data_IF_730390149993
#
_entry.id   IF_730390149993
#
_cell.length_a   1.000
_cell.length_b   1.000
_cell.length_c   1.000
_cell.angle_alpha   90.00
_cell.angle_beta   90.00
_cell.angle_gamma   90.00
#
_symmetry.space_group_name_H-M   'P 1'
#
loop_
_entity.id
_entity.type
_entity.pdbx_description
1 polymer ?
#
# COMPACT_ATOMS: atom_id res chain seq x y z
N UNK A 1 -33.52 -16.60 23.60
CA UNK A 1 -32.84 -16.55 21.97
C UNK A 1 -32.48 -17.87 21.60
N UNK A 2 -33.00 -18.62 20.97
CA UNK A 2 -32.56 -19.59 20.02
C UNK A 2 -31.62 -19.84 19.36
N UNK A 3 -30.47 -20.02 19.52
CA UNK A 3 -29.07 -20.19 18.70
C UNK A 3 -29.53 -20.82 17.05
N UNK A 4 -29.61 -20.46 16.48
CA UNK A 4 -30.03 -20.84 15.40
C UNK A 4 -28.43 -21.67 15.00
N UNK A 5 -28.41 -22.89 14.53
CA UNK A 5 -27.10 -23.65 14.47
C UNK A 5 -26.53 -22.74 13.13
N UNK A 6 -24.94 -22.63 13.17
CA UNK A 6 -24.95 -22.14 12.11
C UNK A 6 -24.18 -23.37 10.97
N UNK A 7 -24.70 -23.22 9.86
CA UNK A 7 -24.88 -24.17 8.87
C UNK A 7 -23.38 -24.43 8.51
N UNK A 8 -22.85 -25.79 9.31
CA UNK A 8 -21.74 -26.15 8.87
C UNK A 8 -21.10 -25.85 7.29
N UNK A 9 -22.13 -26.17 6.69
CA UNK A 9 -21.71 -26.44 5.09
C UNK A 9 -21.70 -24.81 4.42
N UNK A 10 -22.32 -23.39 5.20
CA UNK A 10 -21.75 -22.47 4.58
C UNK A 10 -20.36 -22.12 5.06
N UNK A 11 -20.05 -22.46 6.02
CA UNK A 11 -18.40 -22.10 6.60
C UNK A 11 -17.66 -22.64 5.37
N UNK A 12 -17.88 -23.72 5.88
CA UNK A 12 -16.82 -24.58 4.77
C UNK A 12 -16.47 -24.09 3.38
N UNK A 13 -17.64 -23.86 2.59
CA UNK A 13 -17.82 -23.30 1.34
C UNK A 13 -17.15 -21.71 1.31
N UNK A 14 -17.01 -20.73 2.57
CA UNK A 14 -16.16 -19.39 2.74
C UNK A 14 -15.29 -20.40 2.47
N UNK A 15 -14.16 -21.01 3.77
CA UNK A 15 -13.25 -21.31 3.39
C UNK A 15 -12.55 -21.51 2.54
N UNK A 16 -13.39 -22.91 1.47
CA UNK A 16 -13.16 -23.02 0.25
C UNK A 16 -12.83 -21.93 -1.09
N UNK A 17 -13.44 -20.88 -0.77
CA UNK A 17 -13.94 -20.07 -1.68
C UNK A 17 -12.72 -19.10 -1.65
N UNK A 18 -12.10 -18.83 -0.16
CA UNK A 18 -11.20 -17.92 0.39
C UNK A 18 -9.58 -18.64 -0.32
N UNK A 19 -9.81 -19.55 0.01
CA UNK A 19 -8.39 -20.30 -0.36
C UNK A 19 -8.82 -20.45 -1.84
N UNK A 20 -9.31 -20.68 -2.79
CA UNK A 20 -9.22 -20.58 -4.04
C UNK A 20 -9.16 -19.27 -4.73
N UNK A 21 -9.40 -18.58 -4.18
CA UNK A 21 -9.36 -16.75 -4.36
C UNK A 21 -8.07 -16.48 -4.18
N UNK A 22 -7.35 -16.91 -3.08
CA UNK A 22 -6.01 -16.97 -2.62
C UNK A 22 -5.11 -17.54 -3.84
N UNK A 23 -5.39 -19.01 -3.86
CA UNK A 23 -4.68 -19.04 -5.17
C UNK A 23 -4.86 -18.61 -6.30
N UNK A 24 -5.43 -17.91 -6.94
CA UNK A 24 -5.56 -17.29 -7.75
C UNK A 24 -4.90 -16.02 -7.99
N UNK A 25 -4.89 -15.56 -7.20
CA UNK A 25 -4.62 -14.32 -6.51
C UNK A 25 -2.62 -14.40 -6.31
N UNK A 26 -2.01 -15.68 -5.87
CA UNK A 26 -0.64 -16.03 -5.91
C UNK A 26 -0.47 -16.00 -7.30
N UNK A 27 -1.50 -17.23 -8.13
CA UNK A 27 -1.24 -17.05 -9.39
C UNK A 27 -0.62 -15.96 -10.29
N UNK A 28 -1.49 -15.14 -10.37
CA UNK A 28 -2.23 -14.33 -10.92
C UNK A 28 -0.33 -13.13 -10.69
N UNK A 29 -0.58 -13.16 -9.60
CA UNK A 29 0.71 -12.46 -9.02
C UNK A 29 1.82 -12.93 -9.48
N UNK A 30 2.13 -14.13 -9.41
CA UNK A 30 3.42 -14.79 -10.25
C UNK A 30 4.05 -14.83 -11.55
N UNK A 31 2.40 -14.88 -12.64
CA UNK A 31 2.59 -14.70 -13.83
C UNK A 31 2.56 -13.10 -14.03
N UNK A 32 2.24 -12.20 -13.37
CA UNK A 32 2.41 -10.67 -13.38
C UNK A 32 4.31 -10.52 -13.02
N UNK A 33 4.52 -11.11 -11.99
CA UNK A 33 6.07 -11.01 -11.28
C UNK A 33 7.08 -11.42 -12.78
N UNK A 34 6.59 -12.27 -13.28
CA UNK A 34 7.15 -12.74 -14.73
C UNK A 34 7.44 -12.11 -16.00
N UNK A 35 6.45 -11.45 -15.84
CA UNK A 35 6.35 -10.23 -17.12
C UNK A 35 7.31 -8.97 -16.80
N UNK A 36 7.31 -8.58 -15.69
CA UNK A 36 8.10 -7.59 -14.62
C UNK A 36 9.27 -7.10 -14.02
N UNK A 37 9.89 -8.20 -13.64
CA UNK A 37 10.73 -8.68 -12.35
C UNK A 37 11.23 -7.38 -12.50
N UNK A 38 12.34 -6.93 -13.45
CA UNK A 38 13.08 -6.20 -14.16
C UNK A 38 12.34 -4.75 -13.97
N UNK A 39 11.08 -4.12 -13.42
CA UNK A 39 10.55 -3.04 -13.03
C UNK A 39 10.07 -2.87 -12.26
N UNK A 40 10.70 -2.55 -10.91
CA UNK A 40 10.39 -2.64 -9.88
C UNK A 40 9.53 -1.34 -9.54
N UNK A 41 9.33 -0.34 -9.85
CA UNK A 41 8.38 1.16 -9.84
C UNK A 41 6.91 0.31 -10.33
N UNK A 42 7.08 -0.50 -11.25
CA UNK A 42 5.59 -1.47 -11.91
C UNK A 42 5.04 -2.26 -10.73
N UNK A 43 5.77 -2.84 -10.53
CA UNK A 43 5.76 -3.97 -9.06
C UNK A 43 5.28 -2.78 -7.59
N UNK A 44 5.93 -2.14 -7.60
CA UNK A 44 5.93 -1.24 -6.19
C UNK A 44 4.59 -0.43 -6.81
N UNK A 45 3.79 -0.12 -7.44
CA UNK A 45 2.67 0.82 -7.85
C UNK A 45 1.67 -0.72 -7.69
N UNK A 46 1.81 -1.36 -8.41
CA UNK A 46 0.50 -2.33 -8.11
C UNK A 46 0.40 -2.78 -6.82
N UNK A 47 1.64 -3.26 -5.74
CA UNK A 47 1.48 -3.17 -4.58
C UNK A 47 0.65 -2.08 -3.81
N UNK A 48 0.82 -0.96 -4.33
CA UNK A 48 0.29 0.33 -3.71
C UNK A 48 -1.55 0.47 -3.82
N UNK A 49 -1.61 0.03 -4.80
CA UNK A 49 -2.74 -0.20 -5.29
C UNK A 49 -3.76 -1.64 -4.69
N UNK A 50 -2.95 -2.44 -4.35
CA UNK A 50 -3.27 -3.84 -3.08
C UNK A 50 -3.84 -3.09 -1.75
N UNK A 51 -2.94 -2.20 -1.29
CA UNK A 51 -2.74 -1.90 0.20
C UNK A 51 -3.74 -0.75 -0.14
N UNK A 52 -3.90 -0.45 -0.98
CA UNK A 52 -5.47 0.90 -1.21
C UNK A 52 -6.52 -0.13 -1.17
N UNK A 53 -6.87 -0.90 -1.66
CA UNK A 53 -7.60 -1.63 -2.03
C UNK A 53 -8.36 -2.28 -0.58
N UNK A 54 -7.33 -2.81 0.05
CA UNK A 54 -7.15 -3.24 1.85
C UNK A 54 -7.97 -2.46 2.87
N UNK A 55 -7.25 -1.18 2.38
CA UNK A 55 -7.43 0.02 3.28
C UNK A 55 -9.01 0.21 3.08
N UNK A 56 -9.34 0.22 1.73
CA UNK A 56 -10.83 1.06 1.12
C UNK A 56 -11.62 0.06 1.83
N UNK A 57 -11.27 -1.73 2.03
CA UNK A 57 -12.22 -2.53 2.18
C UNK A 57 -12.29 -2.53 4.12
N UNK A 58 -11.22 -2.31 4.63
CA UNK A 58 -11.16 -2.07 6.46
C UNK A 58 -12.28 -0.79 6.19
N UNK A 59 -12.58 -0.09 5.64
CA UNK A 59 -13.55 1.28 5.99
C UNK A 59 -14.69 0.87 5.47
N UNK A 60 -14.77 -0.19 4.80
CA UNK A 60 -15.93 -0.64 4.44
C UNK A 60 -16.61 -1.61 5.34
N UNK A 61 -15.60 -2.39 5.73
CA UNK A 61 -16.62 -3.20 6.84
C UNK A 61 -16.57 -2.62 8.29
N UNK A 62 -15.71 -1.61 8.67
CA UNK A 62 -16.35 -0.47 9.79
C UNK A 62 -17.06 0.30 9.23
N UNK A 63 -17.55 1.06 8.70
CA UNK A 63 -19.15 1.44 7.87
C UNK A 63 -20.34 0.72 7.51
N UNK A 64 -19.97 -0.67 7.70
CA UNK A 64 -20.81 -1.83 7.31
C UNK A 64 -21.45 -2.12 9.22
N UNK A 65 -20.19 -1.72 10.09
CA UNK A 65 -21.11 -2.12 11.88
C UNK A 65 -20.24 -3.64 11.88
N UNK A 66 -19.63 -3.91 10.92
CA UNK A 66 -18.69 -5.21 10.98
C UNK A 66 -17.27 -5.17 12.11
N UNK A 67 -17.31 -4.67 12.24
CA UNK A 67 -15.92 -4.10 12.64
C UNK A 67 -15.83 -2.81 13.54
N UNK A 68 -16.01 -2.98 14.52
CA UNK A 68 -15.44 -1.35 15.49
C UNK A 68 -14.48 -0.45 15.25
N UNK A 69 -14.82 1.11 15.32
CA UNK A 69 -14.07 1.92 14.73
C UNK A 69 -12.53 1.82 15.06
N UNK A 70 -12.12 1.44 16.29
CA UNK A 70 -11.10 1.62 16.73
C UNK A 70 -10.38 0.06 15.98
N UNK A 71 -10.77 -0.43 15.48
CA UNK A 71 -9.99 -1.65 14.86
C UNK A 71 -9.71 -0.99 13.29
N UNK A 72 -10.64 -0.39 12.89
CA UNK A 72 -10.12 0.39 11.22
C UNK A 72 -8.95 1.37 11.63
N UNK A 73 -9.34 2.64 12.95
CA UNK A 73 -8.22 3.26 13.24
C UNK A 73 -6.92 2.75 13.04
N UNK A 74 -7.02 1.45 14.17
CA UNK A 74 -5.77 0.64 14.18
C UNK A 74 -5.16 -0.25 12.63
N UNK A 75 -6.08 -0.49 11.94
CA UNK A 75 -5.50 -1.35 10.64
C UNK A 75 -5.50 -0.31 9.41
N UNK A 76 -5.85 0.78 9.73
CA UNK A 76 -5.63 2.23 9.35
C UNK A 76 -3.51 2.81 9.50
N UNK A 77 -3.53 2.62 10.65
CA UNK A 77 -2.44 2.87 11.40
C UNK A 77 -1.49 2.16 10.98
N UNK A 78 -1.90 0.18 11.15
CA UNK A 78 -1.09 -0.81 10.60
C UNK A 78 -0.77 -0.48 8.42
N UNK A 79 -1.81 -0.31 7.98
CA UNK A 79 -1.85 -0.27 7.01
C UNK A 79 -0.60 1.08 6.48
N UNK A 80 -0.58 2.36 7.00
CA UNK A 80 -0.06 3.68 6.42
C UNK A 80 0.91 3.53 7.31
N UNK A 81 1.57 2.67 8.16
CA UNK A 81 2.86 2.54 8.94
C UNK A 81 3.46 1.19 8.52
N UNK A 82 3.19 0.54 8.67
CA UNK A 82 3.62 -1.13 8.07
C UNK A 82 3.67 -1.14 6.79
N UNK A 83 3.15 -1.06 6.35
CA UNK A 83 2.61 -1.32 4.61
C UNK A 83 3.48 -0.19 4.04
N UNK A 84 3.02 0.75 3.82
CA UNK A 84 3.75 2.06 3.64
C UNK A 84 5.11 2.08 3.19
N UNK A 85 5.76 1.53 4.54
CA UNK A 85 7.01 1.61 4.95
C UNK A 85 7.79 0.42 4.38
N UNK A 86 7.11 -0.79 4.11
CA UNK A 86 7.67 -1.71 3.54
C UNK A 86 7.59 -1.65 2.07
N UNK A 87 6.23 -1.08 1.25
CA UNK A 87 6.38 -0.74 -0.32
C UNK A 87 7.32 0.41 -0.49
N UNK A 88 7.97 1.08 0.50
CA UNK A 88 8.85 2.21 0.05
C UNK A 88 10.30 1.55 0.00
N UNK A 89 9.99 0.72 0.59
CA UNK A 89 11.59 -0.35 0.84
C UNK A 89 12.20 -1.18 0.37
N UNK A 90 10.65 -1.85 -0.64
CA UNK A 90 11.53 -2.38 -1.88
C UNK A 90 11.65 -2.19 -3.14
N UNK A 91 12.83 -2.94 -3.49
CA UNK A 91 12.63 -4.10 -3.37
C UNK A 91 14.10 -5.06 -2.49
N UNK A 92 14.21 -4.31 -1.40
CA UNK A 92 15.03 -4.44 -0.69
C UNK A 92 14.99 -5.90 0.30
N UNK A 93 15.22 -6.79 0.59
CA UNK A 93 15.59 -8.10 1.64
C UNK A 93 16.12 -7.94 2.50
N UNK A 94 14.85 -8.19 3.76
CA UNK A 94 15.63 -7.28 4.94
C UNK A 94 15.54 -9.43 5.75
N UNK A 95 17.01 -9.28 6.91
CA UNK A 95 16.53 -10.23 7.17
C UNK A 95 15.75 -10.04 8.71
N UNK A 96 15.33 -11.79 8.82
CA UNK A 96 14.50 -11.85 9.67
C UNK A 96 14.79 -11.27 11.30
N UNK A 97 16.01 -10.83 11.63
CA UNK A 97 16.45 -10.52 12.65
C UNK A 97 16.44 -8.58 12.76
N UNK A 98 16.33 -8.47 11.64
CA UNK A 98 16.07 -7.15 11.26
C UNK A 98 15.13 -6.42 12.20
N UNK A 99 15.28 -5.02 12.68
CA UNK A 99 14.57 -4.15 12.85
C UNK A 99 12.97 -3.76 12.16
N UNK A 100 13.08 -4.15 11.37
CA UNK A 100 12.47 -3.80 10.34
C UNK A 100 11.01 -4.86 10.18
N UNK A 101 12.10 -6.18 9.87
CA UNK A 101 10.79 -7.51 10.18
C UNK A 101 9.85 -7.77 11.47
N UNK A 102 10.93 -7.82 12.76
CA UNK A 102 10.63 -7.64 13.83
C UNK A 102 9.12 -6.34 13.77
N UNK A 103 9.42 -5.18 13.14
CA UNK A 103 8.58 -4.11 13.22
C UNK A 103 7.27 -4.93 12.57
N UNK A 104 7.57 -5.21 11.52
CA UNK A 104 6.66 -5.87 10.36
C UNK A 104 5.95 -7.22 11.01
N UNK A 105 5.94 -7.93 11.72
CA UNK A 105 5.79 -8.99 12.71
C UNK A 105 5.00 -8.45 13.76
N UNK A 106 5.28 -7.08 14.20
CA UNK A 106 5.00 -6.69 15.50
C UNK A 106 3.12 -5.87 14.76
N UNK A 107 3.39 -5.18 13.93
CA UNK A 107 2.46 -4.40 13.06
C UNK A 107 1.34 -5.69 12.37
N UNK A 108 1.24 -7.07 12.24
CA UNK A 108 1.01 -7.71 11.61
C UNK A 108 -0.13 -8.36 12.54
N UNK A 109 1.09 -9.37 13.68
CA UNK A 109 0.31 -9.53 15.17
C UNK A 109 -0.56 -8.44 15.69
N UNK A 110 -0.77 -7.34 15.86
CA UNK A 110 -1.15 -6.37 16.53
C UNK A 110 -3.02 -6.21 15.48
N UNK A 111 -2.63 -5.81 14.34
CA UNK A 111 -3.61 -6.13 13.10
C UNK A 111 -4.71 -7.41 13.70
N UNK A 112 -3.99 -8.48 13.49
CA UNK A 112 -4.65 -9.81 13.59
C UNK A 112 -5.56 -9.74 15.27
N UNK A 113 -4.79 -9.46 16.20
CA UNK A 113 -5.52 -9.28 17.93
C UNK A 113 -6.65 -8.76 17.34
N UNK A 114 -6.25 -7.30 17.22
CA UNK A 114 -7.26 -6.24 17.00
C UNK A 114 -8.72 -6.73 16.44
N UNK A 115 -8.59 -7.65 14.70
CA UNK A 115 -9.39 -7.94 14.33
C UNK A 115 -10.01 -8.76 15.23
N UNK A 116 -9.25 -10.18 15.80
CA UNK A 116 -9.91 -11.12 16.78
C UNK A 116 -10.70 -10.27 17.75
N UNK A 117 -10.34 -9.29 18.61
CA UNK A 117 -11.46 -8.69 19.53
C UNK A 117 -12.10 -7.71 19.28
N UNK A 118 -12.21 -7.33 17.75
CA UNK A 118 -12.73 -6.19 17.09
C UNK A 118 -14.14 -6.12 16.70
N UNK A 119 -14.50 -7.56 16.31
CA UNK A 119 -15.56 -8.15 15.63
C UNK A 119 -16.89 -7.93 16.77
N UNK A 120 -18.05 -7.20 16.63
CA UNK A 120 -19.10 -7.34 17.14
C UNK A 120 -20.07 -8.04 17.19
N UNK A 121 -19.78 -9.45 16.76
CA UNK A 121 -20.16 -10.84 16.75
C UNK A 121 -19.40 -11.62 16.46
N UNK A 122 -18.63 -12.16 16.81
CA UNK A 122 -17.55 -13.20 16.31
C UNK A 122 -18.31 -14.18 15.88
N UNK A 123 -18.85 -15.07 16.36
CA UNK A 123 -19.54 -16.26 15.85
C UNK A 123 -20.49 -16.21 14.81
N UNK A 124 -21.21 -14.77 14.54
CA UNK A 124 -21.98 -14.77 13.52
C UNK A 124 -21.27 -14.74 12.32
N UNK A 125 -19.70 -13.87 12.08
CA UNK A 125 -18.86 -13.37 11.18
C UNK A 125 -17.58 -13.77 11.26
N UNK A 126 -17.73 -15.48 11.83
CA UNK A 126 -16.60 -15.79 11.32
C UNK A 126 -15.77 -16.65 10.08
N UNK A 127 -17.15 -16.74 9.31
CA UNK A 127 -16.37 -16.82 7.75
C UNK A 127 -15.64 -15.80 7.35
N UNK A 128 -16.61 -14.27 7.37
CA UNK A 128 -15.69 -12.53 7.27
C UNK A 128 -14.56 -12.83 7.82
N UNK A 129 -14.17 -13.31 9.11
CA UNK A 129 -12.70 -12.54 9.79
C UNK A 129 -12.05 -13.88 9.36
N UNK A 130 -12.24 -15.05 8.56
CA UNK A 130 -11.22 -15.71 8.33
C UNK A 130 -10.82 -15.41 6.52
N UNK A 131 -11.67 -14.82 5.99
CA UNK A 131 -11.55 -13.86 5.14
C UNK A 131 -10.29 -12.99 5.00
N UNK A 132 -10.61 -12.14 6.06
CA UNK A 132 -10.12 -10.82 6.78
C UNK A 132 -8.32 -11.36 7.20
N UNK A 133 -8.82 -12.48 8.03
CA UNK A 133 -7.49 -13.50 8.22
C UNK A 133 -6.45 -13.59 7.13
N UNK A 134 -6.69 -14.52 5.96
CA UNK A 134 -5.88 -14.73 4.62
C UNK A 134 -6.01 -13.63 3.60
N UNK A 135 -6.98 -13.06 3.54
CA UNK A 135 -6.66 -11.83 2.28
C UNK A 135 -6.25 -10.63 2.71
N UNK A 136 -6.73 -10.74 3.61
CA UNK A 136 -6.25 -9.00 4.39
C UNK A 136 -5.15 -8.74 4.96
N UNK A 137 -4.99 -9.71 5.87
CA UNK A 137 -3.62 -9.87 6.36
C UNK A 137 -2.40 -10.75 6.12
N UNK A 138 -2.90 -12.05 5.66
CA UNK A 138 -1.30 -12.84 5.22
C UNK A 138 -1.31 -12.67 3.30
N UNK A 139 -2.19 -12.43 3.06
CA UNK A 139 -2.02 -12.19 1.06
C UNK A 139 -1.14 -11.45 1.35
N UNK A 140 -0.84 -10.20 1.59
CA UNK A 140 0.23 -8.90 1.42
C UNK A 140 1.54 -8.90 2.00
N UNK A 141 1.95 -9.92 2.71
CA UNK A 141 3.10 -10.84 3.50
C UNK A 141 3.71 -11.72 2.28
N UNK A 142 2.66 -12.30 1.87
CA UNK A 142 2.64 -13.62 0.84
C UNK A 142 3.16 -12.95 -0.33
N UNK A 143 2.71 -11.58 -0.75
CA UNK A 143 2.58 -11.16 -2.15
C UNK A 143 4.27 -10.55 -2.07
N UNK A 144 4.28 -9.61 -1.39
CA UNK A 144 5.36 -8.82 -0.84
C UNK A 144 7.08 -10.16 -0.82
N UNK A 145 6.82 -11.16 -0.22
CA UNK A 145 7.86 -12.28 -0.34
C UNK A 145 8.02 -12.50 -1.73
N UNK A 146 7.04 -12.80 -2.53
CA UNK A 146 6.85 -13.80 -4.08
C UNK A 146 7.60 -12.60 -4.90
N UNK A 147 7.68 -11.27 -4.07
CA UNK A 147 7.85 -10.09 -5.68
C UNK A 147 9.43 -9.87 -5.18
N UNK A 148 10.00 -10.25 -3.70
CA UNK A 148 11.59 -10.13 -3.67
C UNK A 148 12.32 -10.93 -4.79
N UNK A 149 13.50 -10.35 -5.42
CA UNK A 149 14.36 -10.74 -6.35
C UNK A 149 14.96 -11.46 -6.34
N UNK A 150 15.54 -12.65 -6.78
CA UNK A 150 15.77 -13.97 -6.89
C UNK A 150 17.41 -13.57 -6.39
N UNK A 151 17.71 -12.32 -7.21
CA UNK A 151 19.10 -12.22 -7.67
C UNK A 151 19.41 -11.11 -7.03
N UNK A 152 20.60 -11.51 -6.10
CA UNK A 152 21.43 -10.43 -5.11
C UNK A 152 21.75 -9.44 -5.61
N UNK A 153 21.89 -9.44 -6.68
CA UNK A 153 22.63 -8.18 -7.66
C UNK A 153 21.38 -7.19 -7.85
N UNK A 154 20.02 -7.68 -7.81
CA UNK A 154 18.69 -6.81 -8.21
C UNK A 154 18.47 -6.37 -7.22
N UNK A 155 18.41 -6.53 -5.81
CA UNK A 155 17.95 -6.59 -5.06
C UNK A 155 18.76 -4.97 -4.70
N UNK A 156 18.29 -3.57 -5.21
CA UNK A 156 18.81 -2.39 -5.50
C UNK A 156 19.63 -2.43 -4.29
N UNK A 157 21.47 -2.36 -4.51
CA UNK A 157 22.20 -1.90 -3.35
C UNK A 157 21.66 -1.22 -2.26
N UNK A 158 21.67 -1.36 -1.34
CA UNK A 158 21.46 -0.96 -0.34
C UNK A 158 22.07 0.25 0.23
N UNK A 159 21.26 1.34 -0.74
CA UNK A 159 21.76 2.39 -0.65
C UNK A 159 21.26 3.07 1.24
N UNK A 160 21.98 3.16 2.20
CA UNK A 160 21.59 3.57 3.49
C UNK A 160 20.65 4.58 3.60
N UNK A 161 20.60 5.31 2.63
CA UNK A 161 19.83 6.73 2.82
C UNK A 161 18.54 6.45 2.41
N UNK A 162 17.94 5.25 1.83
CA UNK A 162 16.68 4.67 1.95
C UNK A 162 16.23 3.15 2.80
N UNK A 163 17.23 3.04 3.61
CA UNK A 163 16.78 2.28 4.57
C UNK A 163 16.01 2.53 6.14
N UNK A 164 15.79 4.09 5.84
CA UNK A 164 16.12 4.99 7.15
C UNK A 164 14.38 4.43 7.50
N UNK A 165 13.80 4.27 8.75
CA UNK A 165 12.17 4.32 8.97
C UNK A 165 11.62 5.34 8.88
N UNK A 166 10.40 5.29 7.85
CA UNK A 166 9.31 6.63 7.50
C UNK A 166 9.60 7.34 8.93
N UNK A 167 9.25 6.41 9.85
CA UNK A 167 9.35 7.09 11.22
C UNK A 167 10.10 8.43 11.10
N UNK A 168 11.33 8.05 11.28
CA UNK A 168 12.58 9.01 11.23
C UNK A 168 12.79 10.16 9.99
N UNK A 169 11.85 9.80 8.58
CA UNK A 169 12.09 10.46 7.68
C UNK A 169 11.06 11.47 8.06
N UNK A 170 9.69 11.10 8.62
CA UNK A 170 8.52 12.49 9.10
C UNK A 170 8.89 13.27 10.11
N UNK A 171 9.87 12.34 11.47
CA UNK A 171 10.33 13.13 12.46
C UNK A 171 11.56 14.18 11.71
N UNK A 172 12.73 14.04 10.87
CA UNK A 172 13.29 14.39 10.35
C UNK A 172 12.72 15.95 9.29
N UNK A 173 12.12 15.35 8.48
CA UNK A 173 11.05 16.43 8.42
C UNK A 173 10.38 17.49 8.76
N UNK A 174 10.26 16.97 10.14
CA UNK A 174 9.25 17.79 10.84
C UNK A 174 10.32 18.85 11.43
N UNK A 175 11.64 18.18 11.64
CA UNK A 175 12.50 18.71 12.60
C UNK A 175 13.36 19.85 12.08
N UNK A 176 13.63 18.74 10.89
CA UNK A 176 14.86 19.52 9.96
C UNK A 176 14.24 20.44 8.76
N UNK A 177 14.83 21.92 8.72
CA UNK A 177 14.49 22.84 7.76
C UNK A 177 14.93 22.54 6.52
N UNK A 178 16.20 21.78 6.34
CA UNK A 178 16.68 22.05 4.96
C UNK A 178 16.20 20.53 4.13
N UNK A 179 15.93 19.35 4.81
CA UNK A 179 15.09 18.66 4.55
C UNK A 179 14.05 19.07 3.92
N UNK A 180 12.93 19.42 5.12
CA UNK A 180 11.66 19.85 4.34
C UNK A 180 11.90 20.84 3.35
N UNK A 181 12.91 21.72 3.07
CA UNK A 181 12.80 22.42 1.73
C UNK A 181 13.30 21.84 0.20
N UNK A 182 14.22 20.14 0.40
CA UNK A 182 14.82 19.78 -0.21
C UNK A 182 13.28 18.55 -0.67
N UNK A 183 12.37 18.21 0.12
CA UNK A 183 11.45 17.82 0.12
C UNK A 183 10.45 18.13 -0.84
N UNK A 184 10.36 19.42 -0.60
CA UNK A 184 9.19 20.23 -0.96
C UNK A 184 9.46 20.76 -2.61
N UNK A 185 10.62 20.91 -3.00
CA UNK A 185 11.17 21.36 -4.27
C UNK A 185 11.42 20.02 -5.12
N UNK A 186 11.79 18.44 -4.59
CA UNK A 186 11.37 17.59 -5.03
C UNK A 186 10.16 17.47 -5.37
N UNK A 187 8.89 17.31 -4.40
CA UNK A 187 7.54 17.35 -5.05
C UNK A 187 7.13 18.52 -5.79
N UNK A 188 7.40 19.60 -6.02
CA UNK A 188 7.44 20.70 -6.98
C UNK A 188 8.02 20.27 -8.10
N UNK A 189 9.06 20.07 -8.30
CA UNK A 189 9.61 19.21 -9.73
C UNK A 189 8.56 18.25 -10.13
N UNK A 190 8.53 17.14 -9.50
CA UNK A 190 7.89 15.66 -9.59
C UNK A 190 6.15 16.05 -10.48
N UNK A 191 5.64 17.24 -9.45
CA UNK A 191 4.12 18.04 -9.77
C UNK A 191 4.27 18.24 -10.92
N UNK A 192 5.17 19.23 -11.46
CA UNK A 192 5.73 20.00 -12.70
C UNK A 192 5.55 18.99 -13.77
N UNK A 193 6.58 18.00 -13.24
CA UNK A 193 6.88 17.15 -14.43
C UNK A 193 5.56 15.97 -15.05
N UNK A 194 4.67 16.33 -14.11
CA UNK A 194 3.39 15.31 -14.18
C UNK A 194 2.13 16.24 -15.19
N UNK A 195 2.06 17.43 -14.65
CA UNK A 195 1.45 18.66 -15.31
C UNK A 195 1.64 18.84 -16.38
N UNK A 196 3.00 18.81 -16.95
CA UNK A 196 3.53 19.03 -18.31
C UNK A 196 2.92 18.11 -18.87
N UNK A 197 3.57 16.66 -18.93
CA UNK A 197 3.24 15.65 -19.33
C UNK A 197 1.76 15.58 -19.68
N UNK A 198 0.37 15.56 -18.73
CA UNK A 198 -0.66 15.92 -18.59
C UNK A 198 -1.04 16.97 -20.09
N UNK A 199 -0.72 18.50 -19.82
CA UNK A 199 -0.84 19.54 -20.89
C UNK A 199 -0.46 19.05 -21.85
N UNK A 200 0.82 18.08 -22.40
CA UNK A 200 1.02 17.52 -23.65
C UNK A 200 -0.32 17.04 -24.48
N UNK A 201 -0.95 15.82 -23.18
CA UNK A 201 -2.00 15.12 -24.16
C UNK A 201 -3.39 16.41 -24.31
N UNK A 202 -3.62 17.19 -23.46
CA UNK A 202 -4.71 17.94 -23.53
C UNK A 202 -4.82 19.47 -23.53
N UNK A 203 -5.15 20.05 -24.62
CA UNK A 203 -5.22 21.63 -24.36
C UNK A 203 -5.84 22.23 -23.23
N UNK A 204 -6.97 21.57 -22.49
CA UNK A 204 -7.92 22.12 -21.72
C UNK A 204 -6.99 21.72 -19.84
N UNK A 205 -6.24 20.70 -19.93
CA UNK A 205 -4.98 21.05 -18.83
C UNK A 205 -3.84 21.45 -19.34
N UNK A 206 -3.61 22.21 -20.53
CA UNK A 206 -2.86 23.78 -20.54
C UNK A 206 -3.13 24.48 -20.13
N UNK A 207 -4.04 25.00 -20.69
CA UNK A 207 -4.98 26.34 -20.07
C UNK A 207 -4.97 26.19 -18.58
N UNK A 208 -5.39 25.72 -17.73
CA UNK A 208 -5.75 25.20 -16.27
C UNK A 208 -4.38 25.11 -15.55
N UNK A 209 -3.27 24.69 -16.44
CA UNK A 209 -1.97 24.88 -15.65
C UNK A 209 -1.33 26.28 -16.00
N UNK A 210 -1.16 26.71 -16.96
CA UNK A 210 -1.22 28.17 -17.48
C UNK A 210 -1.88 28.80 -16.26
N UNK A 211 -2.99 29.04 -16.66
CA UNK A 211 -3.99 29.79 -15.01
C UNK A 211 -3.78 29.90 -14.03
N UNK A 212 -3.20 28.52 -13.28
CA UNK A 212 -3.44 28.20 -12.08
C UNK A 212 -1.37 28.61 -11.19
N UNK A 213 -0.59 28.77 -12.66
CA UNK A 213 0.87 28.79 -12.03
C UNK A 213 1.50 30.23 -13.16
N UNK A 214 1.73 31.23 -12.33
CA UNK A 214 2.27 32.14 -13.16
C UNK A 214 3.66 31.86 -14.04
N UNK A 215 4.53 31.14 -13.10
CA UNK A 215 5.74 30.38 -13.21
C UNK A 215 5.78 29.76 -14.44
N UNK A 216 4.85 28.83 -14.53
CA UNK A 216 4.71 28.56 -16.35
C UNK A 216 4.26 29.00 -17.37
N UNK A 217 3.75 30.23 -17.49
CA UNK A 217 3.60 30.76 -18.68
C UNK A 217 4.78 31.36 -18.72
N UNK A 218 5.45 31.69 -18.09
CA UNK A 218 7.40 32.20 -18.86
C UNK A 218 7.78 31.15 -19.45
N UNK A 219 7.96 30.25 -19.08
CA UNK A 219 8.63 28.82 -19.44
C UNK A 219 7.99 28.24 -21.13
N UNK A 220 6.39 28.53 -21.14
CA UNK A 220 6.06 28.12 -22.64
C UNK A 220 6.14 29.35 -23.50
N UNK A 221 6.05 30.46 -22.95
CA UNK A 221 6.32 31.95 -23.93
C UNK A 221 8.21 31.75 -24.73
N UNK A 222 8.80 31.33 -23.78
CA UNK A 222 10.26 31.19 -24.21
C UNK A 222 10.66 29.97 -24.99
N UNK A 223 9.32 29.11 -25.33
CA UNK A 223 9.59 28.19 -26.46
C UNK A 223 9.13 28.24 -27.56
N UNK A 224 8.03 29.48 -28.03
CA UNK A 224 7.69 29.72 -29.43
C UNK A 224 6.42 29.30 -29.68
N UNK A 225 6.03 28.68 -28.63
CA UNK A 225 4.36 27.39 -29.18
C UNK A 225 3.38 28.77 -28.58
N UNK A 226 2.68 29.59 -29.13
CA UNK A 226 2.18 30.69 -29.45
C UNK A 226 0.10 29.54 -28.59
N UNK A 227 0.08 30.29 -27.80
CA UNK A 227 -0.78 29.64 -27.27
C UNK A 227 -2.38 29.73 -28.04
#
# INVERSE_FOLDING_TARGET
MASQPMCTGSLAAIVILTLVVLALLVWIWGEYLDRHEHDPGRIRAVMFLFLWGITAFDIGMSTSGITCPAVASLSLLVNIWGGLDALLRFPAAHELESFFSVKQFCLLSLKTFGYAFGFSSFREHIGKFIVVLLLNIWAPPVLYLMALPLDPFEQVVKDDEYDVDLAFRVWHLATCSSERRRCVETCRCWWNRHLLAASERSSLARIVVCAASPGYRRTFCKKGRSV
#
